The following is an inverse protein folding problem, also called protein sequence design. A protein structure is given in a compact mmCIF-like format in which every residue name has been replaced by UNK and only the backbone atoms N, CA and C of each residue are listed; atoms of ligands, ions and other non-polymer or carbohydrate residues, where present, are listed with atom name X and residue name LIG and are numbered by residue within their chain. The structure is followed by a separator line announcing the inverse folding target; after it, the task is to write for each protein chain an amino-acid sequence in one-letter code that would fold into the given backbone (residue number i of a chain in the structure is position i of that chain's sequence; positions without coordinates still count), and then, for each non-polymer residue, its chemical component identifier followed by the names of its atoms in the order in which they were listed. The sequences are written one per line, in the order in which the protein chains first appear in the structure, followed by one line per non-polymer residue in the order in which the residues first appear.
data_IF_945171266756
#
_entry.id   IF_945171266756
#
_cell.length_a   1.000
_cell.length_b   1.000
_cell.length_c   1.000
_cell.angle_alpha   90.00
_cell.angle_beta   90.00
_cell.angle_gamma   90.00
#
_symmetry.space_group_name_H-M   'P 1'
#
loop_
_entity.id
_entity.type
_entity.pdbx_description
1 polymer ?
#
# COMPACT_ATOMS: atom_id res chain seq x y z
N UNK A 1 -10.33 26.18 19.97
CA UNK A 1 -10.97 25.28 19.52
C UNK A 1 -9.87 24.38 19.08
N UNK A 2 -9.37 22.92 19.93
CA UNK A 2 -7.87 22.63 19.71
C UNK A 2 -7.87 21.70 18.19
N UNK A 3 -7.42 21.82 17.19
CA UNK A 3 -7.32 20.64 16.12
C UNK A 3 -5.21 20.99 16.21
N UNK A 4 -4.35 20.57 16.90
CA UNK A 4 -3.25 20.10 16.85
C UNK A 4 -2.79 19.16 15.60
N UNK A 5 -2.26 19.84 14.51
CA UNK A 5 -1.50 19.03 13.49
C UNK A 5 -0.91 18.15 13.83
N UNK A 6 -0.65 17.17 14.45
CA UNK A 6 0.47 15.67 14.50
C UNK A 6 1.19 16.31 12.98
N UNK A 7 2.03 16.21 13.26
CA UNK A 7 3.06 16.34 11.88
C UNK A 7 3.00 14.63 12.05
N UNK A 8 1.89 14.18 10.73
CA UNK A 8 1.98 12.48 10.60
C UNK A 8 3.36 12.31 10.61
N UNK A 9 4.33 11.60 10.88
CA UNK A 9 5.67 11.42 10.92
C UNK A 9 5.17 10.03 9.40
N UNK A 10 5.77 10.43 8.26
CA UNK A 10 5.36 9.77 7.26
C UNK A 10 6.03 8.01 7.65
N UNK A 11 4.72 7.34 7.66
CA UNK A 11 5.44 5.95 7.95
C UNK A 11 6.23 5.50 7.28
N UNK A 12 7.51 4.94 7.72
CA UNK A 12 8.77 4.74 6.70
C UNK A 12 7.80 3.65 5.60
N UNK A 13 7.38 2.83 5.79
CA UNK A 13 6.65 1.93 5.20
C UNK A 13 5.61 2.43 3.89
N UNK A 14 4.77 3.76 4.19
CA UNK A 14 4.42 4.75 3.07
C UNK A 14 5.52 5.06 2.33
N UNK A 15 6.92 5.89 2.83
CA UNK A 15 7.65 6.23 2.06
C UNK A 15 8.41 5.26 0.95
N UNK A 16 8.36 4.06 1.83
CA UNK A 16 9.42 2.22 0.77
C UNK A 16 8.00 2.34 0.19
N UNK A 17 6.99 2.07 0.04
CA UNK A 17 5.95 1.78 -0.82
C UNK A 17 5.58 2.90 -2.07
N UNK A 18 5.50 3.56 -1.70
CA UNK A 18 5.73 4.77 -2.77
C UNK A 18 6.38 4.89 -3.36
N UNK A 19 7.96 5.44 -3.03
CA UNK A 19 9.13 4.46 -3.81
C UNK A 19 9.11 3.98 -4.84
N UNK A 20 8.83 2.48 -4.20
CA UNK A 20 8.70 1.17 -5.10
C UNK A 20 7.87 1.08 -6.08
N UNK A 21 6.77 1.86 -5.49
CA UNK A 21 5.39 2.03 -6.26
C UNK A 21 6.04 3.01 -7.99
N UNK A 22 7.01 4.25 -7.45
CA UNK A 22 7.22 5.22 -8.29
C UNK A 22 8.06 4.91 -9.69
N UNK A 23 9.61 3.39 -8.66
CA UNK A 23 10.20 2.91 -10.10
C UNK A 23 9.49 2.16 -10.98
N UNK A 24 8.27 1.69 -10.37
CA UNK A 24 7.54 0.51 -11.28
C UNK A 24 6.27 1.61 -12.19
N UNK A 25 6.81 1.20 -13.57
CA UNK A 25 5.90 1.50 -14.56
C UNK A 25 4.74 0.72 -15.01
N UNK A 26 3.40 0.95 -14.94
CA UNK A 26 2.26 0.24 -14.99
C UNK A 26 2.42 -0.57 -16.52
N UNK A 27 2.60 -1.76 -16.73
CA UNK A 27 1.51 -2.98 -15.20
C UNK A 27 2.16 -3.14 -14.71
N UNK A 28 3.77 -3.01 -14.68
CA UNK A 28 4.72 -3.59 -13.29
C UNK A 28 4.20 -3.65 -11.72
N UNK A 29 3.89 -4.81 -11.48
CA UNK A 29 3.24 -4.95 -10.14
C UNK A 29 4.36 -5.45 -9.11
N UNK A 30 4.50 -4.67 -7.77
CA UNK A 30 4.94 -5.26 -6.67
C UNK A 30 4.69 -6.12 -5.39
N UNK A 31 5.26 -6.57 -4.85
CA UNK A 31 4.60 -7.75 -3.52
C UNK A 31 4.88 -6.65 -2.40
N UNK A 32 3.69 -7.33 -1.63
CA UNK A 32 3.69 -6.26 -0.22
C UNK A 32 5.61 -7.04 0.66
N UNK A 33 6.07 -7.82 0.18
CA UNK A 33 6.68 -8.42 1.33
C UNK A 33 7.81 -7.55 0.83
N UNK A 34 8.24 -6.98 -0.53
CA UNK A 34 9.42 -6.21 -1.04
C UNK A 34 9.56 -5.04 -0.46
N UNK A 35 8.65 -4.33 0.18
CA UNK A 35 8.68 -3.60 0.83
C UNK A 35 9.03 -3.60 2.03
N UNK A 36 7.91 -4.39 2.78
CA UNK A 36 8.49 -4.94 4.63
C UNK A 36 10.31 -5.44 4.37
N UNK A 37 10.58 -5.80 3.20
CA UNK A 37 12.08 -6.30 2.96
C UNK A 37 13.08 -5.05 2.72
N UNK A 38 12.36 -3.93 1.90
CA UNK A 38 13.74 -2.49 1.97
C UNK A 38 13.10 -2.20 2.96
N UNK A 39 12.71 -2.39 4.43
CA UNK A 39 12.84 -1.17 5.29
C UNK A 39 14.20 -1.88 6.13
N UNK A 40 15.18 -0.66 6.81
CA UNK A 40 16.25 -1.39 7.57
C UNK A 40 15.60 -1.37 8.90
N UNK A 41 16.41 -2.35 9.62
CA UNK A 41 16.45 -2.59 11.25
C UNK A 41 16.25 -1.42 11.65
N UNK A 42 16.56 -0.05 11.58
CA UNK A 42 16.30 1.36 12.64
C UNK A 42 14.60 1.31 12.18
N UNK A 43 14.19 1.40 10.54
CA UNK A 43 12.92 1.55 10.80
C UNK A 43 11.74 0.59 11.54
N UNK A 44 12.59 -0.60 11.26
CA UNK A 44 11.28 -1.76 11.74
C UNK A 44 11.67 -1.47 13.82
N UNK A 45 12.72 -1.05 13.98
CA UNK A 45 12.77 -0.83 15.35
C UNK A 45 11.74 0.43 15.66
N UNK A 46 12.04 1.85 14.88
CA UNK A 46 10.85 2.61 14.75
C UNK A 46 9.34 2.48 15.18
N UNK A 47 9.36 1.05 14.30
CA UNK A 47 7.61 0.73 14.39
C UNK A 47 7.51 -0.29 15.79
N UNK A 48 8.36 -0.60 16.46
CA UNK A 48 8.43 -1.07 17.69
C UNK A 48 8.76 -3.24 16.98
N UNK A 49 9.46 -3.24 15.64
CA UNK A 49 9.09 -4.44 15.17
C UNK A 49 10.56 -4.81 14.92
N UNK A 50 10.48 -6.26 14.92
CA UNK A 50 12.48 -6.60 15.57
C UNK A 50 12.09 -7.56 13.81
N UNK A 51 11.47 -7.99 12.83
CA UNK A 51 11.26 -8.96 12.10
C UNK A 51 10.72 -8.13 10.54
N UNK A 52 10.66 -8.43 9.51
CA UNK A 52 9.94 -7.85 8.66
C UNK A 52 9.12 -8.26 8.48
N UNK A 53 8.67 -9.54 8.64
CA UNK A 53 7.53 -10.79 8.76
C UNK A 53 6.37 -9.72 9.84
N UNK A 54 6.76 -9.19 10.64
CA UNK A 54 5.71 -8.60 11.81
C UNK A 54 5.36 -7.17 11.25
N UNK A 55 5.76 -6.67 9.93
CA UNK A 55 5.51 -5.27 9.37
C UNK A 55 4.67 -5.75 8.16
N UNK A 56 4.26 -7.14 7.81
CA UNK A 56 3.33 -7.66 6.70
C UNK A 56 1.95 -7.24 6.87
N UNK A 57 1.13 -7.47 8.22
CA UNK A 57 -0.43 -6.97 8.07
C UNK A 57 -0.26 -5.31 8.23
N UNK A 58 0.87 -4.50 8.53
CA UNK A 58 1.01 -3.01 8.54
C UNK A 58 0.87 -2.30 7.37
N UNK A 59 2.10 -3.09 6.56
CA UNK A 59 2.11 -2.88 4.87
C UNK A 59 0.81 -3.19 4.13
N UNK A 60 -0.10 -4.69 4.03
CA UNK A 60 -1.28 -4.57 3.62
C UNK A 60 -2.36 -3.71 4.28
N UNK A 61 -2.25 -3.61 5.31
CA UNK A 61 -3.18 -2.44 5.86
C UNK A 61 -3.35 -1.21 5.04
N UNK A 62 -1.69 -0.30 4.94
CA UNK A 62 -1.51 0.54 4.38
C UNK A 62 -1.60 0.65 2.82
N UNK A 63 -2.02 -0.38 2.03
CA UNK A 63 -1.75 -0.83 0.62
C UNK A 63 -3.30 -0.69 0.36
N UNK A 64 -4.12 -1.19 1.51
CA UNK A 64 -5.48 -0.98 1.48
C UNK A 64 -6.16 0.37 1.48
N UNK A 65 -5.06 1.51 2.55
CA UNK A 65 -5.81 2.57 2.69
C UNK A 65 -5.34 3.06 1.35
N UNK A 66 -4.56 3.67 0.85
CA UNK A 66 -4.28 3.88 -0.56
C UNK A 66 -5.40 3.47 -1.66
N UNK A 67 -5.21 1.95 -1.76
CA UNK A 67 -6.53 1.37 -2.49
C UNK A 67 -7.95 2.63 -2.43
N UNK A 68 -8.02 2.61 -0.83
CA UNK A 68 -9.71 2.87 -0.82
C UNK A 68 -9.55 4.00 -1.18
N UNK A 69 -8.10 5.26 -1.18
CA UNK A 69 -8.12 6.29 -1.45
C UNK A 69 -7.88 6.40 -3.12
N UNK A 70 -8.19 5.43 -4.01
CA UNK A 70 -7.86 5.22 -5.30
C UNK A 70 -6.60 5.60 -5.90
N UNK A 71 -5.62 5.59 -5.16
CA UNK A 71 -4.30 5.99 -5.43
C UNK A 71 -3.54 4.21 -5.76
N UNK A 72 -3.90 3.14 -5.95
CA UNK A 72 -3.33 2.05 -5.88
C UNK A 72 -4.40 0.99 -6.33
N UNK A 73 -3.77 -0.27 -7.18
CA UNK A 73 -4.76 -1.15 -7.21
C UNK A 73 -4.07 -2.72 -6.80
N UNK A 74 -5.04 -3.31 -6.25
CA UNK A 74 -4.43 -4.71 -5.49
C UNK A 74 -4.76 -5.53 -6.50
N UNK A 75 -3.96 -6.41 -6.72
CA UNK A 75 -4.18 -7.75 -7.98
C UNK A 75 -4.10 -9.01 -7.19
N UNK A 76 -4.42 -9.90 -7.45
CA UNK A 76 -4.81 -11.10 -6.55
C UNK A 76 -4.64 -12.44 -7.92
N UNK A 77 -4.24 -13.48 -7.77
CA UNK A 77 -3.71 -14.17 -9.02
C UNK A 77 -3.99 -13.58 -10.65
N UNK A 78 -3.52 -12.44 -11.01
CA UNK A 78 -3.47 -11.41 -12.02
C UNK A 78 -5.04 -10.85 -12.25
N UNK A 79 -5.68 -10.98 -11.25
CA UNK A 79 -6.92 -10.50 -11.67
C UNK A 79 -7.16 -8.96 -10.53
N UNK A 80 -7.52 -7.94 -11.09
CA UNK A 80 -7.97 -6.92 -9.93
C UNK A 80 -8.87 -6.85 -9.02
N UNK A 81 -8.54 -6.79 -7.68
CA UNK A 81 -9.17 -6.90 -6.43
C UNK A 81 -10.41 -5.78 -7.27
N UNK A 82 -12.16 -5.84 -6.82
CA UNK A 82 -12.42 -4.99 -7.35
C UNK A 82 -13.13 -4.29 -5.45
N UNK A 83 -13.82 -3.09 -5.70
CA UNK A 83 -13.93 -2.61 -4.37
C UNK A 83 -15.12 -3.46 -3.60
N UNK A 84 -15.69 -4.23 -3.36
CA UNK A 84 -16.41 -5.27 -2.64
C UNK A 84 -15.62 -6.08 -2.11
N UNK A 85 -14.31 -5.79 -2.19
CA UNK A 85 -13.24 -7.59 -1.61
C UNK A 85 -12.82 -6.61 -0.65
N UNK A 86 -12.41 -7.24 0.56
CA UNK A 86 -11.99 -6.56 1.81
C UNK A 86 -10.82 -7.20 2.22
N UNK A 87 -9.93 -6.08 3.09
CA UNK A 87 -8.28 -7.26 3.71
C UNK A 87 -8.40 -8.21 3.98
N UNK A 88 -9.49 -8.57 4.63
CA UNK A 88 -10.04 -10.10 5.32
C UNK A 88 -10.68 -11.54 4.52
N UNK A 89 -11.00 -10.87 3.20
CA UNK A 89 -11.35 -11.88 2.10
C UNK A 89 -10.13 -12.07 1.66
N UNK A 90 -8.87 -11.82 1.68
CA UNK A 90 -7.68 -11.69 0.77
C UNK A 90 -6.69 -12.70 1.39
N UNK A 91 -6.65 -14.24 0.76
CA UNK A 91 -5.71 -14.50 1.10
C UNK A 91 -4.48 -15.23 0.66
N UNK A 92 -3.41 -15.24 1.13
CA UNK A 92 -2.24 -15.69 0.53
C UNK A 92 -1.53 -14.35 -0.91
N UNK A 93 -0.99 -14.75 -1.57
CA UNK A 93 0.27 -13.41 -2.22
C UNK A 93 -0.91 -12.38 -2.81
N UNK A 94 -0.30 -11.03 -2.63
CA UNK A 94 -1.19 -10.29 -3.43
C UNK A 94 -0.17 -9.20 -4.13
N UNK A 95 -0.24 -8.68 -5.30
CA UNK A 95 0.86 -7.99 -6.33
C UNK A 95 -0.49 -6.35 -5.89
N UNK A 96 0.55 -5.25 -6.12
CA UNK A 96 0.31 -3.95 -5.73
C UNK A 96 0.52 -3.39 -7.16
N UNK A 97 -0.06 -2.53 -8.05
CA UNK A 97 0.55 -1.29 -8.84
C UNK A 97 -0.52 -0.02 -8.76
N UNK A 98 0.42 0.67 -9.03
CA UNK A 98 -0.43 2.59 -9.27
C UNK A 98 -1.47 2.08 -9.98
N UNK A 99 -2.40 3.03 -9.56
CA UNK A 99 -3.54 2.85 -10.67
C UNK A 99 -3.29 3.87 -11.59
N UNK A 100 -3.98 3.57 -12.70
CA UNK A 100 -3.89 4.25 -13.58
C UNK A 100 -4.37 5.54 -13.46
N UNK A 101 -3.66 6.71 -13.74
CA UNK A 101 -4.28 7.38 -14.21
C UNK A 101 -5.32 7.55 -15.17
N UNK A 102 -6.84 6.46 -15.29
CA UNK A 102 -7.71 6.93 -15.95
C UNK A 102 -8.10 8.23 -15.29
N UNK A 103 -7.86 9.41 -16.16
CA UNK A 103 -8.81 10.57 -15.96
C UNK A 103 -10.35 10.11 -16.75
N UNK A 104 -11.21 9.48 -15.60
CA UNK A 104 -12.73 9.99 -16.09
C UNK A 104 -13.26 10.15 -14.61
N UNK A 105 -12.72 11.57 -13.96
CA UNK A 105 -13.76 11.91 -13.49
C UNK A 105 -15.30 11.94 -14.60
N UNK A 106 -16.59 11.96 -14.15
CA UNK A 106 -17.79 12.52 -14.41
C UNK A 106 -18.13 11.15 -16.11
N UNK A 107 -19.25 10.33 -15.59
CA UNK A 107 -20.41 10.67 -15.96
C UNK A 107 -21.70 10.00 -15.56
N UNK A 108 -21.80 10.45 -14.45
CA UNK A 108 -23.89 10.35 -13.95
C UNK A 108 -24.44 10.71 -14.55
N UNK A 109 -25.12 9.99 -16.18
CA UNK A 109 -26.41 10.21 -16.59
C UNK A 109 -27.83 10.03 -16.22
#
# INVERSE_FOLDING_TARGET
MSSTVSAQRVSPIATHLTRLLQTRTCPKTLCPSEVARSLSSSELQSLGMNEWREVMPSVRELVWEMRARGEVEVLQKGEVLGNDVTLQDVKGPIRVRRAREDGEGDDQG
#
